data_IF_758662219978
#
_entry.id   IF_758662219978
#
_cell.length_a   1.000
_cell.length_b   1.000
_cell.length_c   1.000
_cell.angle_alpha   90.00
_cell.angle_beta   90.00
_cell.angle_gamma   90.00
#
_symmetry.space_group_name_H-M   'P 1'
#
loop_
_entity.id
_entity.type
_entity.pdbx_description
1 polymer ?
#
# COMPACT_ATOMS: atom_id res chain seq x y z
N UNK A 1 0.80 -15.10 12.13
CA UNK A 1 1.18 -14.86 13.09
C UNK A 1 0.49 -13.30 13.14
N UNK A 2 0.90 -13.35 14.22
CA UNK A 2 0.55 -11.13 14.87
C UNK A 2 1.25 -10.53 15.79
N UNK A 3 1.36 -9.46 15.49
CA UNK A 3 2.19 -8.39 16.05
C UNK A 3 1.07 -7.55 17.03
N UNK A 4 1.06 -6.89 18.43
CA UNK A 4 0.51 -5.90 18.84
C UNK A 4 1.41 -4.56 19.05
N UNK A 5 0.70 -3.75 18.33
CA UNK A 5 1.22 -2.26 18.50
C UNK A 5 0.50 -1.19 18.57
N UNK A 6 0.63 -0.61 19.51
CA UNK A 6 0.12 0.98 19.47
C UNK A 6 -2.01 0.51 20.10
N UNK A 7 -1.92 -0.73 20.85
CA UNK A 7 -3.29 -1.42 20.91
C UNK A 7 -4.02 -2.41 19.63
N UNK A 8 -3.29 -1.53 18.64
CA UNK A 8 -3.28 -2.86 17.56
C UNK A 8 -2.90 -3.99 17.61
N UNK A 9 -3.91 -4.95 17.24
CA UNK A 9 -3.57 -6.07 16.87
C UNK A 9 -3.64 -6.52 15.33
N UNK A 10 -2.41 -6.33 14.97
CA UNK A 10 -2.15 -6.98 13.40
C UNK A 10 -1.53 -8.69 13.04
N UNK A 11 -2.53 -8.61 11.88
CA UNK A 11 -2.26 -9.85 11.31
C UNK A 11 -1.01 -10.05 10.22
N UNK A 12 -0.39 -10.88 10.02
CA UNK A 12 0.97 -10.99 9.13
C UNK A 12 1.49 -12.01 9.02
N UNK A 13 1.76 -12.28 7.49
CA UNK A 13 2.51 -13.27 6.58
C UNK A 13 3.65 -12.75 6.33
N UNK A 14 4.98 -14.00 6.95
CA UNK A 14 5.99 -14.03 6.56
C UNK A 14 5.74 -14.86 4.73
N UNK A 15 7.00 -14.71 4.16
CA UNK A 15 7.11 -15.29 2.58
C UNK A 15 8.51 -15.21 2.34
N UNK A 16 9.36 -16.63 1.60
CA UNK A 16 10.83 -16.24 1.68
C UNK A 16 11.73 -16.34 2.43
N UNK A 17 12.81 -16.49 2.06
CA UNK A 17 14.05 -16.33 3.05
C UNK A 17 14.07 -16.36 4.36
N UNK A 18 14.09 -16.69 5.52
CA UNK A 18 14.45 -16.07 6.83
C UNK A 18 15.53 -14.71 7.19
N UNK A 19 15.03 -13.93 7.76
CA UNK A 19 15.94 -13.05 8.15
C UNK A 19 17.74 -13.42 8.36
N UNK A 20 18.59 -12.75 7.61
CA UNK A 20 19.31 -12.83 8.05
C UNK A 20 19.96 -14.13 6.66
N UNK A 21 19.72 -14.94 5.92
CA UNK A 21 19.35 -15.84 4.60
C UNK A 21 19.23 -15.13 3.08
N UNK A 22 18.90 -14.00 3.32
CA UNK A 22 18.62 -12.98 2.28
C UNK A 22 19.19 -12.09 2.00
N UNK A 23 20.40 -11.87 0.83
CA UNK A 23 21.42 -10.40 0.92
C UNK A 23 20.62 -9.57 0.09
N UNK A 24 19.07 -9.58 0.44
CA UNK A 24 18.19 -8.66 -0.17
C UNK A 24 17.42 -7.83 0.61
N UNK A 25 17.20 -7.06 -0.03
CA UNK A 25 16.50 -5.91 1.35
C UNK A 25 14.67 -6.45 1.27
N UNK A 26 14.19 -6.84 2.51
CA UNK A 26 12.70 -7.52 2.27
C UNK A 26 11.64 -6.33 1.74
N UNK A 27 10.41 -7.05 1.42
CA UNK A 27 9.40 -6.12 0.80
C UNK A 27 8.06 -6.12 1.93
N UNK A 28 7.47 -4.93 2.03
CA UNK A 28 6.42 -5.07 2.47
C UNK A 28 5.06 -4.67 1.22
N UNK A 29 4.32 -5.82 1.88
CA UNK A 29 2.98 -5.77 0.94
C UNK A 29 2.00 -5.36 1.53
N UNK A 30 1.50 -4.04 0.80
CA UNK A 30 -0.09 -3.62 1.36
C UNK A 30 -1.14 -3.68 -0.04
N UNK A 31 -1.81 -4.32 0.43
CA UNK A 31 -2.98 -5.03 -0.56
C UNK A 31 -4.19 -4.18 -1.09
N UNK A 32 -4.68 -4.48 -2.48
CA UNK A 32 -5.94 -4.07 -2.34
C UNK A 32 -6.80 -3.74 -1.83
N UNK A 33 -8.13 -3.28 -2.20
CA UNK A 33 -9.70 -3.48 -1.55
C UNK A 33 -9.72 -2.79 -0.34
N UNK A 34 -9.53 -1.12 -0.48
CA UNK A 34 -10.01 0.09 0.19
C UNK A 34 -9.52 -0.07 2.01
N UNK A 35 -10.60 0.09 2.67
CA UNK A 35 -10.30 -0.12 4.13
C UNK A 35 -10.42 -1.55 4.66
N UNK A 36 -11.11 -2.51 3.49
CA UNK A 36 -10.60 -3.90 3.99
C UNK A 36 -9.84 -4.60 3.62
N UNK A 37 -8.50 -3.81 3.13
CA UNK A 37 -7.17 -4.44 2.34
C UNK A 37 -6.59 -5.43 3.26
N UNK A 38 -6.33 -6.53 3.09
CA UNK A 38 -6.06 -7.70 3.92
C UNK A 38 -5.32 -8.97 2.54
N UNK A 39 -4.72 -9.79 3.25
CA UNK A 39 -3.42 -10.53 2.44
C UNK A 39 -3.71 -11.32 1.32
N UNK A 40 -4.95 -11.81 1.75
CA UNK A 40 -5.99 -12.57 0.12
C UNK A 40 -6.16 -11.95 -0.99
N UNK A 41 -6.50 -10.52 -0.41
CA UNK A 41 -6.56 -10.01 -1.68
C UNK A 41 -5.80 -9.39 -2.79
N UNK A 42 -4.30 -10.22 -2.83
CA UNK A 42 -3.48 -9.72 -3.56
C UNK A 42 -3.60 -11.17 -4.65
N UNK A 43 -4.20 -11.98 -4.37
CA UNK A 43 -4.74 -13.83 -5.16
C UNK A 43 -6.00 -13.49 -5.73
N UNK A 44 -6.70 -12.87 -5.08
CA UNK A 44 -8.56 -12.95 -5.10
C UNK A 44 -8.80 -11.19 -5.19
N UNK A 45 -10.48 -11.40 -5.54
CA UNK A 45 -11.20 -10.31 -5.62
C UNK A 45 -11.95 -10.39 -4.27
N UNK A 46 -12.78 -9.60 -4.05
CA UNK A 46 -13.44 -9.63 -2.84
C UNK A 46 -14.80 -10.24 -3.25
N UNK A 47 -15.08 -10.54 -3.98
CA UNK A 47 -16.24 -12.05 -4.65
C UNK A 47 -15.21 -13.27 -5.34
N UNK A 48 -14.27 -13.56 -4.49
CA UNK A 48 -13.61 -14.68 -4.97
C UNK A 48 -12.75 -14.86 -6.43
N UNK A 49 -12.63 -14.00 -7.31
CA UNK A 49 -11.88 -14.25 -9.09
C UNK A 49 -10.47 -13.94 -8.68
N UNK A 50 -10.05 -14.56 -9.35
CA UNK A 50 -8.74 -15.08 -9.57
C UNK A 50 -8.24 -13.27 -9.94
N UNK A 51 -7.07 -12.99 -8.86
CA UNK A 51 -6.61 -11.84 -10.18
C UNK A 51 -5.50 -12.15 -11.02
N UNK A 52 -5.99 -10.66 -12.41
CA UNK A 52 -5.24 -10.92 -13.56
C UNK A 52 -3.49 -10.52 -13.52
N UNK A 53 -3.04 -10.80 -12.34
CA UNK A 53 -1.58 -10.29 -11.94
C UNK A 53 -0.54 -11.73 -11.32
N UNK A 54 0.78 -11.09 -11.36
CA UNK A 54 1.67 -12.62 -10.50
C UNK A 54 1.46 -12.04 -8.98
N UNK A 55 1.15 -12.95 -8.50
CA UNK A 55 1.01 -13.07 -6.59
C UNK A 55 2.29 -12.15 -6.07
N UNK A 56 2.50 -11.11 -5.65
CA UNK A 56 3.75 -11.18 -5.30
C UNK A 56 4.26 -11.38 -3.95
N UNK A 57 3.58 -12.30 -3.33
CA UNK A 57 3.65 -13.39 -1.91
C UNK A 57 4.46 -14.08 -3.01
N UNK A 58 4.36 -14.73 -3.99
CA UNK A 58 4.77 -16.17 -4.28
C UNK A 58 6.15 -15.22 -5.09
N UNK A 59 5.79 -14.32 -6.16
CA UNK A 59 6.87 -13.81 -6.96
C UNK A 59 8.64 -13.36 -6.15
N UNK A 60 7.90 -12.21 -5.27
CA UNK A 60 9.07 -11.73 -4.88
C UNK A 60 9.57 -13.04 -3.65
N UNK A 61 8.82 -13.67 -3.24
CA UNK A 61 9.42 -14.24 -1.90
C UNK A 61 10.59 -15.41 -3.03
N UNK A 62 10.75 -15.65 -3.71
CA UNK A 62 11.97 -16.44 -4.49
C UNK A 62 12.98 -15.97 -4.21
N UNK A 63 13.29 -14.24 -4.40
CA UNK A 63 14.38 -13.62 -4.18
C UNK A 63 14.43 -13.18 -2.89
N UNK A 64 13.39 -12.14 -1.96
CA UNK A 64 13.76 -11.90 -0.47
C UNK A 64 12.63 -12.39 0.30
N UNK A 65 12.78 -11.89 1.72
CA UNK A 65 12.13 -11.80 2.50
C UNK A 65 10.72 -10.41 2.59
N UNK A 66 8.78 -11.39 2.16
CA UNK A 66 7.99 -10.18 1.79
C UNK A 66 7.67 -10.64 3.23
N UNK A 67 6.69 -9.81 3.78
CA UNK A 67 5.77 -9.31 4.71
C UNK A 67 4.68 -8.92 3.84
N UNK A 68 3.64 -9.74 4.27
CA UNK A 68 2.36 -9.30 3.63
C UNK A 68 1.17 -9.29 5.05
N UNK A 69 0.72 -8.15 5.45
CA UNK A 69 -0.10 -7.58 6.04
C UNK A 69 -1.54 -7.29 6.31
N UNK A 70 -2.62 -7.77 7.21
CA UNK A 70 -3.93 -7.41 7.11
C UNK A 70 -3.77 -5.54 7.37
N UNK A 71 -4.40 -4.83 6.80
CA UNK A 71 -4.71 -3.26 7.46
C UNK A 71 -5.52 -3.61 8.69
N UNK A 72 -5.60 -2.62 9.65
CA UNK A 72 -6.26 -2.03 10.98
C UNK A 72 -8.08 -2.41 10.35
N UNK A 73 -8.33 -3.21 11.20
CA UNK A 73 -9.83 -3.76 10.94
C UNK A 73 -9.96 -3.95 9.42
N UNK A 74 -9.21 -4.37 9.37
CA UNK A 74 -9.52 -5.53 7.90
C UNK A 74 -8.70 -7.11 8.07
N UNK A 75 -9.36 -8.23 7.34
CA UNK A 75 -9.62 -9.36 7.77
C UNK A 75 -9.00 -9.89 9.16
N UNK A 76 -7.59 -10.39 9.78
CA UNK A 76 -7.93 -10.82 11.35
C UNK A 76 -7.45 -9.61 11.89
N UNK A 77 -6.97 -8.95 11.85
CA UNK A 77 -6.35 -7.21 12.42
C UNK A 77 -7.31 -6.68 12.73
N UNK A 78 -7.27 -6.12 14.25
CA UNK A 78 -8.32 -5.08 14.79
C UNK A 78 -7.51 -3.89 15.22
N UNK A 79 -7.92 -2.77 15.12
CA UNK A 79 -7.48 -1.62 15.82
C UNK A 79 -8.34 -0.93 16.92
N UNK A 80 -8.44 -0.19 17.53
CA UNK A 80 -9.55 0.77 18.25
C UNK A 80 -9.38 2.05 16.95
N UNK A 81 -10.92 3.01 17.06
CA UNK A 81 -10.83 3.30 16.04
C UNK A 81 -11.34 5.20 16.95
N UNK A 82 -10.08 6.15 16.74
CA UNK A 82 -10.14 7.62 17.58
C UNK A 82 -10.56 8.50 15.97
N UNK A 83 -11.00 9.41 16.96
CA UNK A 83 -11.17 10.73 16.28
C UNK A 83 -9.96 11.41 15.27
N UNK A 84 -8.88 10.56 16.01
CA UNK A 84 -7.37 11.51 15.20
C UNK A 84 -6.94 10.53 14.04
N UNK A 85 -7.81 9.31 13.97
CA UNK A 85 -7.09 8.50 13.09
C UNK A 85 -7.11 8.64 11.30
N UNK A 86 -6.22 8.37 10.56
CA UNK A 86 -6.15 8.48 9.30
C UNK A 86 -4.73 8.04 8.37
N UNK A 87 -4.39 8.54 7.60
CA UNK A 87 -3.14 8.31 6.67
C UNK A 87 -2.17 7.99 8.01
N UNK A 88 -1.52 8.69 8.78
CA UNK A 88 -0.86 8.28 10.10
C UNK A 88 -0.46 7.16 10.92
N UNK A 89 -1.88 7.30 11.79
CA UNK A 89 -2.54 5.66 12.14
C UNK A 89 -1.86 4.55 11.55
N UNK A 90 -2.78 4.30 10.18
CA UNK A 90 -2.17 3.33 9.17
C UNK A 90 -0.56 3.16 8.98
N UNK A 91 0.45 4.34 8.18
CA UNK A 91 1.75 4.09 8.78
C UNK A 91 2.40 3.53 10.09
N UNK A 92 1.67 4.05 10.96
CA UNK A 92 2.30 3.84 12.55
C UNK A 92 2.33 2.26 13.03
N UNK A 93 0.98 1.50 12.46
CA UNK A 93 0.58 0.47 12.12
C UNK A 93 1.66 -0.13 11.41
N UNK A 94 1.83 0.05 10.19
CA UNK A 94 2.85 -0.83 9.10
C UNK A 94 4.68 -0.56 9.81
N UNK A 95 5.16 0.56 9.97
CA UNK A 95 6.18 0.75 10.82
C UNK A 95 6.44 0.32 11.90
N UNK A 96 5.32 -0.07 12.88
CA UNK A 96 5.39 -0.42 13.96
C UNK A 96 5.76 -2.40 13.70
N UNK A 97 5.04 -2.71 12.80
CA UNK A 97 4.71 -4.09 12.25
C UNK A 97 6.44 -4.61 12.02
N UNK A 98 6.62 -3.64 11.41
CA UNK A 98 8.43 -3.69 10.98
C UNK A 98 9.38 -3.44 12.00
N UNK A 99 9.08 -2.58 13.13
CA UNK A 99 10.05 -2.44 14.29
C UNK A 99 10.24 -4.07 14.80
N UNK A 100 8.78 -4.39 15.24
CA UNK A 100 8.80 -5.85 16.05
C UNK A 100 9.16 -6.71 15.24
N UNK A 101 9.74 -6.85 14.01
CA UNK A 101 10.12 -7.77 12.77
C UNK A 101 12.28 -7.40 13.27
N UNK A 102 12.38 -6.20 13.53
CA UNK A 102 13.76 -5.84 13.25
C UNK A 102 13.79 -5.57 12.13
N UNK A 103 13.28 -4.71 11.04
CA UNK A 103 13.34 -4.64 9.78
C UNK A 103 12.95 -3.21 9.68
N UNK A 104 14.82 -2.46 9.85
CA UNK A 104 14.87 -0.94 9.72
C UNK A 104 15.11 -0.49 8.14
N UNK A 105 15.36 -1.25 7.11
CA UNK A 105 15.03 -0.53 5.72
C UNK A 105 14.42 -1.69 5.04
N UNK A 106 13.70 -1.06 3.86
CA UNK A 106 12.16 -2.19 3.01
C UNK A 106 11.84 -1.59 2.12
N UNK A 107 11.71 -2.13 0.69
CA UNK A 107 11.03 -1.97 -0.17
C UNK A 107 9.37 -2.12 0.03
N UNK A 108 8.22 -1.00 -0.12
CA UNK A 108 7.16 -1.50 0.06
C UNK A 108 6.59 -1.44 -1.52
N UNK A 109 5.62 -2.53 -1.57
CA UNK A 109 4.68 -2.31 -2.89
C UNK A 109 3.60 -2.62 -2.11
N UNK A 110 2.69 -1.45 -3.30
CA UNK A 110 1.22 -1.14 -2.67
C UNK A 110 0.44 -1.15 -3.97
N UNK A 111 -0.75 -1.84 -3.72
CA UNK A 111 -1.93 -1.63 -4.80
C UNK A 111 -3.12 -1.58 -4.33
N UNK A 112 -3.78 -0.72 -5.11
CA UNK A 112 -5.06 0.46 -5.03
C UNK A 112 -4.42 0.90 -3.94
N UNK A 113 -5.51 1.45 -2.70
CA UNK A 113 -5.49 2.17 -1.52
C UNK A 113 -3.81 1.95 -1.03
N UNK A 114 -3.59 0.97 -1.32
CA UNK A 114 -1.96 0.15 -0.64
C UNK A 114 -1.04 0.61 -1.38
N UNK A 115 -0.97 1.86 -2.69
CA UNK A 115 -0.13 2.72 -3.16
C UNK A 115 -0.18 3.79 -1.84
N UNK A 116 -1.32 4.54 -1.78
CA UNK A 116 -1.31 5.50 -0.94
C UNK A 116 -0.60 5.60 0.11
N UNK A 117 -1.12 4.13 1.06
CA UNK A 117 0.03 3.85 2.35
C UNK A 117 1.19 4.33 1.61
N UNK A 118 2.07 3.39 0.92
CA UNK A 118 2.97 3.46 0.62
C UNK A 118 4.26 4.61 0.15
N UNK A 119 3.15 5.90 -0.53
CA UNK A 119 3.51 7.06 -0.50
C UNK A 119 3.48 7.56 1.05
N UNK A 120 2.21 7.23 1.67
CA UNK A 120 2.75 7.71 2.91
C UNK A 120 3.82 7.39 3.41
N UNK A 121 4.40 6.21 3.60
CA UNK A 121 5.11 5.24 5.15
C UNK A 121 6.80 6.38 3.70
N UNK A 122 6.78 6.58 2.41
CA UNK A 122 7.92 7.62 1.75
C UNK A 122 7.78 8.59 2.26
N UNK A 123 6.89 9.26 2.46
CA UNK A 123 7.38 10.58 3.31
C UNK A 123 7.11 10.92 4.52
N UNK A 124 6.95 9.93 5.34
CA UNK A 124 7.20 9.95 7.20
C UNK A 124 8.55 9.27 7.10
N UNK A 125 8.88 7.87 6.61
CA UNK A 125 9.89 7.76 6.84
C UNK A 125 11.10 6.80 5.80
N UNK A 126 11.49 7.81 5.21
CA UNK A 126 12.10 8.22 3.62
C UNK A 126 13.15 7.54 3.70
N UNK A 127 14.20 7.18 4.95
CA UNK A 127 15.50 6.82 5.24
C UNK A 127 15.27 5.21 5.45
N UNK A 128 13.53 4.88 5.35
CA UNK A 128 13.46 3.42 5.79
C UNK A 128 13.35 2.72 4.56
N UNK A 129 12.47 3.76 3.52
CA UNK A 129 11.38 3.18 2.04
C UNK A 129 12.48 3.27 1.55
N UNK A 130 13.38 2.03 0.79
CA UNK A 130 14.20 2.18 0.06
C UNK A 130 13.60 2.41 -1.78
N UNK A 131 12.64 1.73 -2.00
CA UNK A 131 11.95 2.10 -2.73
C UNK A 131 10.25 2.14 -2.92
N UNK A 132 9.31 2.61 -3.43
CA UNK A 132 7.80 1.88 -3.96
C UNK A 132 7.25 1.47 -5.02
N UNK A 133 6.60 0.48 -5.30
CA UNK A 133 5.68 -0.10 -6.24
C UNK A 133 4.78 0.12 -6.21
N UNK A 134 3.92 0.99 -6.94
CA UNK A 134 2.82 2.17 -6.63
C UNK A 134 1.57 1.03 -7.91
N UNK A 135 1.22 0.06 -7.30
CA UNK A 135 0.14 -0.88 -8.31
C UNK A 135 -1.53 -0.60 -8.46
N UNK A 136 -1.42 -0.24 -9.46
CA UNK A 136 -3.01 0.57 -9.76
C UNK A 136 -2.80 1.81 -8.77
N UNK A 137 -2.39 2.72 -8.66
CA UNK A 137 -3.24 3.63 -7.41
C UNK A 137 -4.06 4.48 -7.39
N UNK A 138 -4.94 4.15 -6.47
CA UNK A 138 -6.04 5.18 -6.73
C UNK A 138 -5.64 6.86 -6.19
N UNK A 139 -6.41 7.53 -6.28
CA UNK A 139 -6.65 8.85 -6.60
C UNK A 139 -8.09 9.49 -6.74
N UNK A 140 -8.22 11.05 -6.62
CA UNK A 140 -9.12 11.88 -6.79
C UNK A 140 -9.41 12.01 -8.29
N UNK A 141 -10.89 11.58 -8.64
CA UNK A 141 -10.84 12.22 -10.17
C UNK A 141 -12.70 12.59 -9.98
N UNK A 142 -13.43 13.67 -10.69
CA UNK A 142 -14.19 13.86 -10.83
C UNK A 142 -15.25 12.28 -10.69
N UNK A 143 -14.99 11.75 -11.46
CA UNK A 143 -15.70 10.13 -12.05
C UNK A 143 -15.92 9.46 -11.02
N UNK A 144 -14.97 9.55 -9.39
CA UNK A 144 -14.71 8.44 -8.59
C UNK A 144 -16.00 9.31 -7.15
N UNK A 145 -15.68 10.46 -7.49
CA UNK A 145 -16.06 10.74 -6.30
C UNK A 145 -17.12 10.23 -4.94
N UNK A 146 -17.95 9.64 -5.91
CA UNK A 146 -19.25 8.91 -5.18
C UNK A 146 -18.49 7.81 -4.27
N UNK A 147 -18.00 6.61 -5.70
CA UNK A 147 -17.46 5.65 -5.41
C UNK A 147 -16.70 5.47 -3.69
N UNK A 148 -16.33 6.63 -3.24
CA UNK A 148 -15.06 6.66 -2.02
C UNK A 148 -16.07 6.58 -1.14
N UNK A 149 -17.11 7.45 -1.16
CA UNK A 149 -17.88 7.33 -0.01
C UNK A 149 -18.54 5.79 0.00
N UNK A 150 -19.30 5.55 -1.50
CA UNK A 150 -19.62 3.93 -0.90
C UNK A 150 -18.57 2.63 -0.30
N UNK A 151 -17.41 3.13 -0.85
CA UNK A 151 -16.55 2.22 -0.41
C UNK A 151 -16.45 2.00 1.54
N UNK A 152 -16.16 3.48 1.93
CA UNK A 152 -15.99 3.55 2.90
C UNK A 152 -17.22 3.09 3.82
N UNK A 153 -18.57 3.19 3.68
CA UNK A 153 -19.57 2.68 4.14
C UNK A 153 -19.85 0.97 3.72
N UNK A 154 -19.57 0.17 2.55
CA UNK A 154 -18.99 -1.65 2.69
C UNK A 154 -17.95 -1.28 3.55
N UNK A 155 -17.57 -0.84 3.99
CA UNK A 155 -16.45 -1.31 5.01
C UNK A 155 -16.83 -0.81 6.12
N UNK A 156 -17.51 -0.17 6.95
CA UNK A 156 -18.07 -0.21 8.00
C UNK A 156 -19.20 -1.05 8.19
N UNK A 157 -19.93 -1.42 7.00
CA UNK A 157 -21.11 -2.23 7.32
C UNK A 157 -20.10 -4.09 7.46
N UNK A 158 -18.93 -4.08 6.68
CA UNK A 158 -18.48 -5.08 6.58
C UNK A 158 -17.52 -4.93 8.13
N UNK A 159 -17.42 -4.50 8.72
CA UNK A 159 -16.78 -4.37 9.92
C UNK A 159 -17.48 -3.92 11.29
N UNK A 160 -18.78 -4.24 11.11
CA UNK A 160 -20.17 -3.83 11.90
C UNK A 160 -19.65 -4.32 13.57
N UNK A 161 -19.39 -5.67 13.34
CA UNK A 161 -19.00 -6.58 14.92
C UNK A 161 -17.76 -5.87 15.63
N UNK A 162 -16.77 -5.63 14.77
CA UNK A 162 -15.32 -4.84 15.37
C UNK A 162 -15.40 -3.28 15.55
N UNK A 163 -16.43 -2.40 14.74
CA UNK A 163 -16.94 -1.24 15.30
C UNK A 163 -17.89 -0.82 16.09
N UNK A 164 -18.94 -2.33 16.67
CA UNK A 164 -19.48 -1.80 17.58
C UNK A 164 -19.00 -1.10 19.26
N UNK A 165 -19.52 -0.11 19.33
CA UNK A 165 -19.29 1.04 20.61
C UNK A 165 -18.26 2.16 19.87
N UNK A 166 -17.63 2.32 18.89
CA UNK A 166 -17.39 3.19 18.05
C UNK A 166 -17.83 4.48 18.09
N UNK A 167 -17.91 5.53 18.55
CA UNK A 167 -18.55 6.64 18.39
C UNK A 167 -18.87 7.04 16.80
N UNK A 168 -20.26 7.43 15.89
CA UNK A 168 -20.23 7.74 14.90
C UNK A 168 -19.26 9.18 14.30
N UNK A 169 -19.47 9.75 15.55
CA UNK A 169 -18.48 11.41 14.79
C UNK A 169 -17.11 10.53 14.93
N UNK A 170 -16.46 9.86 15.11
CA UNK A 170 -15.11 8.75 15.12
C UNK A 170 -15.11 8.21 13.93
N UNK A 171 -16.19 7.89 13.15
CA UNK A 171 -16.41 7.34 11.61
C UNK A 171 -15.85 8.27 10.54
N UNK A 172 -17.06 9.30 10.90
CA UNK A 172 -17.16 10.23 10.29
C UNK A 172 -15.81 11.29 9.94
N UNK A 173 -15.18 11.21 11.68
CA UNK A 173 -13.48 11.76 11.18
C UNK A 173 -12.65 11.05 10.60
N UNK A 174 -12.71 9.79 10.88
CA UNK A 174 -11.77 8.67 9.97
C UNK A 174 -12.06 9.29 8.19
N UNK A 175 -13.57 9.48 7.80
CA UNK A 175 -13.57 9.16 6.42
C UNK A 175 -12.78 10.47 5.90
N UNK A 176 -13.40 11.34 7.04
CA UNK A 176 -12.51 13.06 6.76
C UNK A 176 -11.33 13.16 6.71
N UNK A 177 -10.38 12.47 7.34
CA UNK A 177 -8.88 12.35 7.51
C UNK A 177 -8.27 11.62 6.63
N UNK A 178 -8.81 10.36 6.22
CA UNK A 178 -8.51 9.24 4.77
C UNK A 178 -9.08 10.22 3.51
N UNK A 179 -10.30 10.86 3.31
CA UNK A 179 -10.53 11.42 1.94
C UNK A 179 -11.05 12.65 1.72
N UNK A 180 -11.11 13.23 2.98
CA UNK A 180 -11.50 14.79 2.82
C UNK A 180 -10.60 15.54 2.78
N UNK A 181 -9.65 15.30 2.36
CA UNK A 181 -8.31 16.32 1.96
C UNK A 181 -8.43 16.61 0.18
N UNK A 182 -7.60 17.29 -0.06
CA UNK A 182 -7.49 18.14 -1.63
C UNK A 182 -5.89 17.49 -2.29
N UNK A 183 -5.74 16.26 -1.58
CA UNK A 183 -4.41 15.59 -1.93
C UNK A 183 -4.74 14.56 -3.16
N UNK A 184 -4.33 14.68 -4.66
CA UNK A 184 -4.99 14.00 -5.72
C UNK A 184 -4.63 12.54 -5.43
N UNK A 185 -3.77 11.71 -4.48
CA UNK A 185 -3.43 10.28 -3.65
C UNK A 185 -4.13 10.08 -2.49
N UNK A 186 -4.26 11.06 -2.10
CA UNK A 186 -5.47 11.03 -0.32
C UNK A 186 -4.37 11.28 0.44
N UNK A 187 -3.00 11.01 0.51
CA UNK A 187 -2.17 10.54 1.26
C UNK A 187 -0.87 11.43 1.32
N UNK A 188 -0.43 12.17 0.32
CA UNK A 188 0.25 12.80 -0.21
C UNK A 188 -0.01 14.16 -0.95
N UNK A 189 0.91 15.08 -0.74
CA UNK A 189 0.30 16.53 -1.89
C UNK A 189 1.52 16.09 -3.29
N UNK A 190 0.90 16.76 -4.11
CA UNK A 190 1.79 17.18 -5.56
C UNK A 190 3.29 17.07 -5.35
N UNK A 191 3.35 17.96 -3.93
CA UNK A 191 4.60 18.45 -3.79
C UNK A 191 5.75 17.68 -3.13
N UNK A 192 4.95 16.66 -2.43
CA UNK A 192 6.21 15.72 -1.72
C UNK A 192 6.67 14.67 -3.24
N UNK A 193 5.25 14.38 -4.02
CA UNK A 193 5.61 13.68 -5.53
C UNK A 193 6.96 14.26 -6.22
N UNK A 194 6.87 15.57 -6.31
CA UNK A 194 7.49 16.30 -6.68
C UNK A 194 9.05 16.17 -6.41
N UNK A 195 9.38 16.08 -5.46
CA UNK A 195 10.83 15.99 -4.81
C UNK A 195 11.10 14.91 -3.87
N UNK A 196 10.50 13.70 -3.40
CA UNK A 196 10.53 12.87 -2.92
C UNK A 196 11.87 11.89 -3.83
N UNK A 197 13.12 12.11 -2.95
CA UNK A 197 14.43 11.52 -3.17
C UNK A 197 13.98 9.94 -3.37
N UNK A 198 12.77 9.19 -2.84
CA UNK A 198 12.40 7.78 -2.70
C UNK A 198 12.21 7.49 -4.12
N UNK A 199 12.65 6.21 -5.39
CA UNK A 199 12.58 5.89 -6.05
C UNK A 199 11.20 4.99 -6.08
N UNK A 200 10.26 5.58 -7.43
CA UNK A 200 8.71 5.31 -7.24
C UNK A 200 8.73 4.37 -8.34
N UNK A 201 8.29 3.23 -8.60
CA UNK A 201 7.88 2.76 -9.80
C UNK A 201 6.12 2.82 -10.11
N UNK A 202 5.48 2.95 -10.63
CA UNK A 202 3.82 3.23 -11.06
C UNK A 202 3.57 1.77 -12.09
N UNK A 203 2.86 1.29 -11.72
CA UNK A 203 2.10 -0.12 -13.30
C UNK A 203 0.80 0.79 -13.02
N UNK A 204 0.22 1.17 -14.05
CA UNK A 204 -1.02 1.95 -14.52
C UNK A 204 -2.42 1.27 -14.05
N UNK A 205 -2.73 2.69 -13.40
CA UNK A 205 -4.55 1.71 -13.41
C UNK A 205 -5.19 2.38 -14.97
N UNK A 206 -6.71 2.11 -15.48
CA UNK A 206 -6.98 2.17 -16.45
C UNK A 206 -8.75 1.79 -16.06
N UNK A 207 -8.99 1.94 -14.66
CA UNK A 207 -10.50 1.47 -14.63
C UNK A 207 -10.99 2.65 -13.45
N UNK A 208 -12.42 3.04 -13.47
CA UNK A 208 -12.76 3.87 -12.13
C UNK A 208 -12.07 4.52 -10.93
N UNK A 209 -11.93 3.10 -10.41
CA UNK A 209 -11.26 3.38 -9.19
C UNK A 209 -10.02 3.66 -9.05
N UNK A 210 -9.36 3.01 -10.32
CA UNK A 210 -7.77 3.39 -10.47
C UNK A 210 -7.25 4.23 -11.94
N UNK A 211 -7.85 5.63 -11.89
CA UNK A 211 -7.62 6.27 -13.26
C UNK A 211 -6.55 6.14 -13.63
N UNK A 212 -6.44 6.15 -14.96
CA UNK A 212 -4.68 5.81 -16.16
C UNK A 212 -4.34 7.57 -15.43
N UNK A 213 -5.63 8.52 -15.61
CA UNK A 213 -4.76 10.00 -15.37
C UNK A 213 -3.81 10.07 -14.31
N UNK A 214 -4.18 9.42 -12.68
CA UNK A 214 -3.54 9.62 -11.82
C UNK A 214 -2.14 9.31 -11.79
N UNK A 215 -2.03 7.73 -12.46
CA UNK A 215 -0.72 6.91 -12.81
C UNK A 215 0.21 7.66 -13.43
N UNK A 216 -0.33 8.36 -14.76
CA UNK A 216 0.52 9.64 -15.75
C UNK A 216 0.86 10.70 -14.99
N UNK A 217 -0.13 11.39 -14.11
CA UNK A 217 0.23 12.68 -13.67
C UNK A 217 1.59 12.55 -11.99
N UNK A 218 1.44 10.60 -11.41
CA UNK A 218 2.88 10.46 -10.68
C UNK A 218 3.90 10.70 -11.23
N UNK A 219 3.96 9.55 -12.95
CA UNK A 219 4.85 10.32 -13.80
C UNK A 219 5.36 11.60 -14.04
N UNK A 220 4.60 12.23 -14.88
CA UNK A 220 4.57 13.76 -14.88
C UNK A 220 4.82 14.66 -14.14
N UNK A 221 5.36 14.49 -12.66
CA UNK A 221 5.22 15.10 -11.34
C UNK A 221 7.08 14.97 -10.94
N UNK A 222 7.33 13.93 -11.42
CA UNK A 222 8.80 13.13 -10.87
C UNK A 222 9.32 12.48 -12.21
N UNK A 223 10.36 13.40 -12.74
CA UNK A 223 11.07 12.38 -13.93
C UNK A 223 11.50 11.41 -13.15
N UNK A 224 12.31 11.17 -12.36
CA UNK A 224 12.45 9.86 -11.55
C UNK A 224 11.47 8.65 -11.51
N UNK A 225 10.10 8.63 -11.48
CA UNK A 225 9.37 7.80 -11.51
C UNK A 225 9.03 6.62 -13.01
N UNK A 226 9.25 5.75 -12.78
CA UNK A 226 9.37 4.67 -13.85
C UNK A 226 7.62 4.40 -14.06
N UNK A 227 7.38 4.78 -15.06
CA UNK A 227 6.09 3.87 -15.42
C UNK A 227 5.56 2.81 -16.44
N UNK A 228 4.96 1.80 -15.67
CA UNK A 228 4.40 0.84 -16.83
C UNK A 228 2.78 0.81 -16.96
N UNK A 229 2.87 1.24 -18.27
CA UNK A 229 1.38 1.15 -18.60
C UNK A 229 0.51 0.21 -18.98
N UNK A 230 1.38 -1.07 -19.61
CA UNK A 230 0.43 -2.22 -19.77
C UNK A 230 1.72 -3.78 -19.14
N UNK A 231 0.79 -4.02 -17.62
CA UNK A 231 1.48 -4.84 -16.74
C UNK A 231 0.41 -6.48 -16.71
N UNK A 232 -0.52 -6.14 -16.88
CA UNK A 232 -1.86 -7.33 -16.34
C UNK A 232 -1.83 -7.93 -17.53
N UNK A 233 -2.58 -9.36 -16.69
CA UNK A 233 -2.91 -10.49 -17.70
C UNK A 233 -1.35 -11.15 -18.03
N UNK A 234 -2.31 -12.30 -18.43
CA UNK A 234 -0.75 -13.61 -18.93
C UNK A 234 0.02 -12.86 -20.20
N UNK A 235 -0.05 -11.97 -20.78
CA UNK A 235 0.61 -11.40 -22.41
C UNK A 235 1.73 -10.08 -21.66
N UNK A 236 1.77 -10.15 -20.66
CA UNK A 236 2.10 -8.80 -19.79
C UNK A 236 2.92 -9.55 -18.58
N UNK A 237 2.26 -10.63 -17.96
CA UNK A 237 3.37 -11.01 -16.86
C UNK A 237 4.87 -11.17 -17.12
N UNK A 238 5.85 -11.31 -18.23
CA UNK A 238 7.06 -11.03 -17.93
C UNK A 238 7.21 -9.70 -17.64
N UNK A 239 6.02 -9.20 -18.54
CA UNK A 239 7.28 -7.30 -18.61
C UNK A 239 6.53 -6.88 -16.74
N UNK A 240 5.64 -7.04 -16.40
CA UNK A 240 4.97 -6.84 -14.70
C UNK A 240 6.65 -7.90 -13.58
N UNK A 241 6.88 -8.95 -13.87
CA UNK A 241 7.80 -9.15 -13.53
C UNK A 241 9.17 -9.12 -13.92
N UNK A 242 9.66 -8.35 -14.85
CA UNK A 242 11.02 -7.88 -15.04
C UNK A 242 11.11 -6.45 -14.11
N UNK A 243 10.31 -5.55 -14.80
CA UNK A 243 9.87 -4.44 -14.40
C UNK A 243 9.97 -4.21 -12.77
N UNK A 244 9.16 -5.35 -11.76
CA UNK A 244 9.15 -4.76 -10.65
C UNK A 244 10.53 -5.65 -10.00
N UNK A 245 10.79 -6.49 -10.20
CA UNK A 245 12.43 -6.92 -9.95
C UNK A 245 13.45 -6.11 -9.84
N UNK A 246 13.70 -5.88 -11.45
CA UNK A 246 15.13 -5.38 -11.67
C UNK A 246 14.77 -3.74 -11.10
N UNK A 247 14.06 -3.06 -11.00
CA UNK A 247 12.93 -1.65 -10.22
C UNK A 247 13.69 -2.19 -8.99
N UNK A 248 13.67 -3.04 -8.16
CA UNK A 248 13.67 -3.10 -6.79
C UNK A 248 15.21 -3.31 -6.53
N UNK A 249 15.75 -4.22 -7.47
CA UNK A 249 17.65 -4.33 -7.36
C UNK A 249 17.98 -3.17 -7.94
N UNK A 250 17.70 -1.92 -8.69
CA UNK A 250 18.06 -0.77 -8.85
C UNK A 250 18.21 -0.11 -7.35
N UNK A 251 16.79 -0.09 -6.92
CA UNK A 251 16.87 0.84 -5.73
C UNK A 251 17.84 0.52 -4.78
N UNK A 252 18.29 -1.45 -4.51
CA UNK A 252 19.13 -1.56 -3.84
C UNK A 252 20.62 -0.70 -3.96
N UNK A 253 21.01 -0.64 -4.99
CA UNK A 253 22.41 -0.15 -5.52
C UNK A 253 22.35 1.37 -5.21
N UNK A 254 21.38 2.06 -4.46
CA UNK A 254 21.16 3.71 -4.64
C UNK A 254 21.95 3.94 -2.88
N UNK A 255 22.15 4.74 -2.49
CA UNK A 255 22.56 5.26 -1.29
C UNK A 255 21.58 5.49 -0.40
N UNK A 256 21.50 5.02 0.73
CA UNK A 256 20.18 5.30 1.86
C UNK A 256 19.63 7.04 1.33
N UNK A 257 18.55 7.20 1.70
CA UNK A 257 18.47 9.33 1.44
C UNK A 257 19.04 9.21 2.94
N UNK A 258 19.01 11.02 2.42
CA UNK A 258 19.94 11.60 3.89
C UNK A 258 18.75 11.92 4.93
N UNK A 259 18.92 11.96 5.60
CA UNK A 259 18.15 12.91 6.94
C UNK A 259 18.12 14.22 6.69
#
# INVERSE_FOLDING_TARGET
MSALYLGARLHYETYGPDAGAAPRLPALLLAPGGLRSRIGLWRHTHDGRARNWPDPTVELARARRVIAMDQRNAGQSFAPVGPQDGWDSFAADQLGLLDALGIERFHVLGACIGSSFALRLAELAPQRVASAVLQQPIGWSPRNAALRRDNFQVWVDGAADRLAGVPPAHLQALEQNLFGGEDFVFSVSREFVRRTPTPLLVLAGNDVHHPAEISRELAALNPRVQLIEEWRGESHRATYLNGVLEFLERAEQLPPVSS
#
